data_IF_848172534106
#
_entry.id   IF_848172534106
#
_cell.length_a   1.000
_cell.length_b   1.000
_cell.length_c   1.000
_cell.angle_alpha   90.00
_cell.angle_beta   90.00
_cell.angle_gamma   90.00
#
_symmetry.space_group_name_H-M   'P 1'
#
loop_
_entity.id
_entity.type
_entity.pdbx_description
1 polymer ?
#
# COMPACT_ATOMS: atom_id res chain seq x y z
N UNK A 1 -62.58 -15.24 11.70
CA UNK A 1 -62.21 -14.68 10.54
C UNK A 1 -61.21 -13.52 10.30
N UNK A 2 -59.92 -13.68 10.54
CA UNK A 2 -58.89 -14.30 9.36
C UNK A 2 -57.70 -13.09 9.55
N UNK A 3 -56.58 -13.15 10.34
CA UNK A 3 -55.65 -11.70 10.61
C UNK A 3 -54.68 -12.21 9.12
N UNK A 4 -54.50 -12.05 8.37
CA UNK A 4 -53.43 -11.56 7.16
C UNK A 4 -52.33 -10.88 7.38
N UNK A 5 -51.23 -11.13 8.00
CA UNK A 5 -50.46 -10.08 8.05
C UNK A 5 -49.88 -9.77 6.31
N UNK A 6 -49.21 -8.63 5.67
CA UNK A 6 -48.49 -8.51 4.31
C UNK A 6 -47.50 -9.90 4.28
N UNK A 7 -47.80 -10.20 2.63
CA UNK A 7 -46.94 -11.48 2.43
C UNK A 7 -45.53 -11.40 2.53
N UNK A 8 -44.95 -12.88 2.96
CA UNK A 8 -43.36 -12.22 2.61
C UNK A 8 -43.11 -11.88 1.66
N UNK A 9 -41.40 -11.27 1.61
CA UNK A 9 -41.15 -10.81 0.58
C UNK A 9 -40.71 -11.74 -0.17
N UNK A 10 -39.98 -11.73 -1.31
CA UNK A 10 -40.06 -12.73 -2.74
C UNK A 10 -38.53 -13.17 -1.66
N UNK A 11 -38.01 -14.15 -2.24
CA UNK A 11 -36.50 -14.72 -1.82
C UNK A 11 -35.30 -13.77 -2.30
N UNK A 12 -34.42 -13.67 -2.42
CA UNK A 12 -33.41 -12.41 -3.13
C UNK A 12 -33.29 -13.92 -3.88
N UNK A 13 -32.82 -13.14 -4.92
CA UNK A 13 -32.11 -13.95 -6.36
C UNK A 13 -30.95 -15.13 -6.01
N UNK A 14 -30.94 -16.08 -6.16
CA UNK A 14 -29.80 -16.97 -6.18
C UNK A 14 -28.13 -16.41 -7.15
N UNK A 15 -27.22 -16.36 -6.22
CA UNK A 15 -26.26 -15.94 -6.72
C UNK A 15 -25.29 -17.23 -7.58
N UNK A 16 -26.25 -17.00 -8.73
CA UNK A 16 -25.81 -17.90 -10.21
C UNK A 16 -24.38 -18.13 -10.13
N UNK A 17 -24.11 -19.61 -9.57
CA UNK A 17 -22.64 -19.64 -9.48
C UNK A 17 -21.63 -19.21 -11.31
N UNK A 18 -20.23 -18.92 -11.19
CA UNK A 18 -19.15 -18.78 -12.01
C UNK A 18 -19.66 -17.76 -13.28
N UNK A 19 -18.10 -16.91 -12.66
CA UNK A 19 -17.74 -16.21 -14.57
C UNK A 19 -17.14 -14.90 -13.71
N UNK A 20 -16.34 -14.60 -13.39
CA UNK A 20 -15.35 -13.14 -12.80
C UNK A 20 -13.51 -13.49 -12.88
N UNK A 21 -12.77 -13.86 -13.73
CA UNK A 21 -11.29 -14.01 -13.40
C UNK A 21 -10.96 -12.85 -12.46
N UNK A 22 -9.41 -13.31 -11.58
CA UNK A 22 -9.13 -12.68 -11.37
C UNK A 22 -7.71 -13.59 -11.09
N UNK A 23 -6.57 -13.20 -11.56
CA UNK A 23 -5.22 -13.67 -11.60
C UNK A 23 -5.11 -14.09 -10.29
N UNK A 24 -5.00 -15.55 -9.34
CA UNK A 24 -4.67 -15.57 -8.16
C UNK A 24 -3.20 -15.13 -7.99
N UNK A 25 -3.28 -13.81 -7.06
CA UNK A 25 -2.04 -13.31 -6.58
C UNK A 25 -1.61 -14.52 -5.92
N UNK A 26 -0.50 -15.40 -6.35
CA UNK A 26 0.22 -15.91 -5.09
C UNK A 26 1.10 -15.08 -4.56
N UNK A 27 0.37 -15.49 -2.97
CA UNK A 27 0.99 -14.68 -2.05
C UNK A 27 2.79 -15.52 -2.00
N UNK A 28 3.38 -14.37 -1.82
CA UNK A 28 5.03 -15.17 -1.99
C UNK A 28 5.14 -15.84 -0.36
N UNK A 29 5.74 -17.24 -0.93
CA UNK A 29 5.73 -17.95 -0.20
C UNK A 29 6.39 -17.09 1.26
N UNK A 30 6.02 -17.22 2.25
CA UNK A 30 6.32 -16.65 3.47
C UNK A 30 7.65 -16.85 3.47
N UNK A 31 8.33 -15.42 3.46
CA UNK A 31 9.34 -15.29 3.41
C UNK A 31 10.41 -16.28 4.18
N UNK A 32 11.55 -17.42 3.67
CA UNK A 32 12.26 -18.33 4.16
C UNK A 32 12.21 -18.08 5.77
N UNK A 33 12.25 -18.31 6.99
CA UNK A 33 11.88 -17.98 8.12
C UNK A 33 13.35 -17.95 8.81
N UNK A 34 14.04 -18.65 8.12
CA UNK A 34 15.33 -19.27 8.51
C UNK A 34 16.50 -18.01 8.16
N UNK A 35 16.21 -16.91 7.11
CA UNK A 35 16.46 -15.89 6.54
C UNK A 35 16.42 -15.11 7.34
N UNK A 36 15.11 -14.64 7.96
CA UNK A 36 14.51 -13.82 9.32
C UNK A 36 15.44 -14.27 9.85
N UNK A 37 15.98 -15.19 10.78
CA UNK A 37 16.39 -15.37 11.59
C UNK A 37 18.00 -15.30 11.48
N UNK A 38 19.06 -15.76 10.71
CA UNK A 38 20.20 -14.86 10.06
C UNK A 38 20.18 -13.81 10.35
N UNK A 39 19.30 -13.17 9.40
CA UNK A 39 19.14 -11.68 9.42
C UNK A 39 19.12 -10.94 11.22
N UNK A 40 17.98 -11.79 11.93
CA UNK A 40 18.07 -10.97 13.02
C UNK A 40 19.41 -11.59 14.37
N UNK A 41 20.03 -12.57 14.07
CA UNK A 41 21.44 -13.09 14.69
C UNK A 41 22.25 -11.73 14.16
N UNK A 42 22.37 -11.64 12.80
CA UNK A 42 23.58 -10.51 12.64
C UNK A 42 23.27 -9.72 13.14
N UNK A 43 22.07 -8.78 12.80
CA UNK A 43 21.40 -7.45 13.62
C UNK A 43 22.13 -7.71 15.02
N UNK A 44 21.85 -8.55 16.07
CA UNK A 44 22.17 -8.62 17.27
C UNK A 44 23.82 -8.47 17.53
N UNK A 45 24.52 -9.90 16.93
CA UNK A 45 25.65 -9.47 16.55
C UNK A 45 26.30 -8.26 16.43
N UNK A 46 25.88 -7.09 15.32
CA UNK A 46 26.04 -6.34 14.73
C UNK A 46 25.84 -4.89 16.36
N UNK A 47 25.58 -5.35 17.02
CA UNK A 47 25.24 -4.31 18.39
C UNK A 47 23.67 -3.76 18.72
N UNK A 48 22.65 -4.44 17.62
CA UNK A 48 21.37 -3.95 18.05
C UNK A 48 20.74 -3.14 16.84
N UNK A 49 19.85 -2.96 16.79
CA UNK A 49 19.26 -1.96 16.40
C UNK A 49 20.07 -0.31 16.67
N UNK A 50 20.57 -0.26 17.37
CA UNK A 50 20.92 0.76 18.17
C UNK A 50 22.69 1.19 17.46
N UNK A 51 23.44 0.38 16.59
CA UNK A 51 24.45 0.30 15.94
C UNK A 51 23.92 0.26 14.50
N UNK A 52 22.82 0.25 13.95
CA UNK A 52 22.50 0.50 12.46
C UNK A 52 22.74 1.79 12.15
N UNK A 53 22.97 2.13 10.96
CA UNK A 53 23.02 3.69 10.67
C UNK A 53 21.61 3.62 10.42
N UNK A 54 20.82 5.01 10.52
CA UNK A 54 19.46 5.63 9.64
C UNK A 54 20.04 5.94 8.64
N UNK A 55 19.39 5.21 7.59
CA UNK A 55 19.10 5.78 6.19
C UNK A 55 18.13 6.51 6.25
N UNK A 56 18.43 7.77 6.51
CA UNK A 56 16.66 8.86 6.27
C UNK A 56 16.30 8.41 4.88
N UNK A 57 14.96 8.61 4.71
CA UNK A 57 14.20 8.33 3.56
C UNK A 57 13.98 8.76 2.74
N UNK A 58 15.45 9.70 2.25
CA UNK A 58 15.21 10.01 0.61
C UNK A 58 16.86 10.07 0.63
N UNK A 59 17.96 9.43 0.97
CA UNK A 59 19.15 9.37 0.37
C UNK A 59 19.93 8.21 0.44
N UNK A 60 19.45 6.80 -0.31
CA UNK A 60 19.68 5.69 0.46
C UNK A 60 19.48 4.67 -0.80
N UNK A 61 19.95 4.98 -2.17
CA UNK A 61 19.77 3.90 -2.87
C UNK A 61 21.12 2.59 -3.12
N UNK A 62 21.24 2.31 -1.92
CA UNK A 62 22.56 1.66 -1.77
C UNK A 62 22.66 0.27 -2.57
N UNK A 63 22.10 0.35 -4.05
CA UNK A 63 21.87 -0.63 -4.96
C UNK A 63 21.61 -0.38 -6.26
N UNK A 64 23.10 0.71 -7.01
CA UNK A 64 22.77 0.56 -8.37
C UNK A 64 23.94 0.33 -8.95
N UNK A 65 24.30 -1.46 -9.26
CA UNK A 65 25.25 -1.68 -10.05
C UNK A 65 25.81 -0.06 -11.26
N UNK A 66 26.55 -0.04 -11.61
CA UNK A 66 26.70 0.58 -13.03
C UNK A 66 25.62 0.07 -14.00
N UNK A 67 24.90 0.82 -14.29
CA UNK A 67 24.02 0.53 -15.58
C UNK A 67 24.37 0.81 -16.73
N UNK A 68 24.53 -0.48 -17.47
CA UNK A 68 25.69 -0.39 -19.00
C UNK A 68 24.69 0.57 -19.35
N UNK A 69 25.28 1.17 -20.91
CA UNK A 69 24.27 2.25 -21.28
C UNK A 69 23.29 1.73 -22.31
N UNK A 70 22.01 2.79 -21.98
CA UNK A 70 21.37 2.25 -22.73
C UNK A 70 21.04 1.75 -24.27
N UNK A 71 21.07 1.30 -25.05
CA UNK A 71 20.84 1.15 -26.74
C UNK A 71 20.16 2.65 -27.38
N UNK A 72 20.29 3.22 -28.57
CA UNK A 72 20.01 4.53 -28.28
C UNK A 72 18.50 3.92 -28.93
N UNK A 73 17.72 5.54 -27.96
CA UNK A 73 16.21 5.42 -28.55
C UNK A 73 15.12 4.98 -29.37
N UNK A 74 14.93 4.25 -30.01
CA UNK A 74 13.51 4.83 -30.54
C UNK A 74 12.53 5.66 -30.29
N UNK A 75 11.78 6.72 -30.25
CA UNK A 75 11.04 7.39 -30.28
C UNK A 75 9.50 6.67 -29.67
N UNK A 76 9.39 6.75 -28.42
CA UNK A 76 7.49 7.01 -28.33
C UNK A 76 6.87 7.84 -27.11
N UNK A 77 6.90 8.78 -26.45
CA UNK A 77 5.94 9.48 -26.22
C UNK A 77 5.99 9.52 -24.45
N UNK A 78 6.38 10.93 -23.98
CA UNK A 78 5.11 11.18 -22.87
C UNK A 78 5.54 11.06 -21.64
N UNK A 79 6.72 10.65 -21.33
CA UNK A 79 7.34 10.43 -19.86
C UNK A 79 7.28 11.33 -18.69
N UNK A 80 7.33 12.66 -19.35
CA UNK A 80 6.65 13.95 -19.32
C UNK A 80 5.53 14.26 -18.43
N UNK A 81 4.41 13.85 -19.19
CA UNK A 81 3.19 14.15 -18.77
C UNK A 81 2.60 13.07 -17.62
N UNK A 82 3.21 12.16 -17.40
CA UNK A 82 2.78 11.38 -16.25
C UNK A 82 3.88 11.58 -15.09
N UNK A 83 4.73 11.71 -14.80
CA UNK A 83 5.11 13.29 -13.61
C UNK A 83 4.47 14.34 -13.37
N UNK A 84 4.15 14.98 -14.35
CA UNK A 84 3.26 16.43 -14.45
C UNK A 84 1.88 16.19 -13.94
N UNK A 85 1.21 15.00 -14.63
CA UNK A 85 0.05 14.07 -13.96
C UNK A 85 0.14 13.76 -12.43
N UNK A 86 1.09 13.18 -11.82
CA UNK A 86 1.48 12.70 -11.06
C UNK A 86 1.45 13.87 -9.63
N UNK A 87 2.16 15.09 -10.30
CA UNK A 87 2.16 16.06 -9.08
C UNK A 87 1.16 17.01 -9.56
N UNK A 88 0.13 17.09 -10.04
CA UNK A 88 -1.04 17.66 -10.60
C UNK A 88 -1.77 16.77 -9.20
N UNK A 89 -2.08 15.93 -9.33
CA UNK A 89 -2.57 14.75 -8.41
C UNK A 89 -2.41 14.79 -7.08
N UNK A 90 -1.00 14.97 -6.54
CA UNK A 90 -0.34 15.16 -5.39
C UNK A 90 -0.92 16.88 -4.92
N UNK A 91 -1.47 17.19 -5.43
CA UNK A 91 -1.80 18.51 -5.36
C UNK A 91 -3.53 18.66 -4.82
N UNK A 92 -4.03 17.94 -5.96
CA UNK A 92 -5.61 18.27 -5.52
C UNK A 92 -5.40 17.24 -4.45
N UNK A 93 -5.03 15.75 -3.91
CA UNK A 93 -5.03 15.36 -2.69
C UNK A 93 -4.93 15.82 -1.28
N UNK A 94 -3.84 16.60 -1.39
CA UNK A 94 -3.24 17.67 -0.58
C UNK A 94 -4.23 18.62 0.10
N UNK A 95 -4.51 18.98 -1.02
CA UNK A 95 -5.74 20.16 -0.41
C UNK A 95 -7.32 19.86 -0.13
N UNK A 96 -7.69 18.50 -0.37
CA UNK A 96 -8.93 17.79 -0.05
C UNK A 96 -8.49 17.15 1.95
N UNK A 97 -7.22 16.75 1.87
CA UNK A 97 -6.78 16.32 3.19
C UNK A 97 -6.49 17.34 4.19
N UNK A 98 -6.16 18.07 3.93
CA UNK A 98 -5.34 19.08 4.77
C UNK A 98 -7.00 20.25 4.92
N UNK A 99 -7.98 19.92 4.45
CA UNK A 99 -9.67 20.28 4.63
C UNK A 99 -10.44 19.94 5.56
N UNK A 100 -10.28 18.31 5.91
CA UNK A 100 -11.14 17.21 6.61
C UNK A 100 -10.56 17.40 7.86
N UNK A 101 -9.83 18.04 8.49
CA UNK A 101 -9.05 18.22 9.91
C UNK A 101 -9.31 19.32 10.33
N UNK A 102 -10.27 20.06 10.46
CA UNK A 102 -10.66 20.98 11.20
C UNK A 102 -12.59 21.02 12.45
N UNK A 103 -12.26 19.61 12.13
CA UNK A 103 -13.28 19.17 13.66
C UNK A 103 -12.47 18.02 14.64
N UNK A 104 -12.05 17.80 16.09
CA UNK A 104 -12.02 17.62 16.86
C UNK A 104 -10.52 17.82 17.56
N UNK A 105 -10.17 19.17 17.70
CA UNK A 105 -8.91 19.33 18.72
C UNK A 105 -9.68 19.53 20.29
N UNK A 106 -10.28 18.02 20.44
CA UNK A 106 -10.52 18.19 22.13
C UNK A 106 -10.52 16.50 22.42
N UNK A 107 -10.09 15.86 22.20
CA UNK A 107 -9.81 14.39 22.49
C UNK A 107 -8.62 13.81 22.68
N UNK A 108 -7.14 14.65 22.51
CA UNK A 108 -5.88 13.88 22.62
C UNK A 108 -5.56 13.81 24.22
N UNK A 109 -6.23 13.38 24.86
CA UNK A 109 -5.56 13.09 26.56
C UNK A 109 -6.16 11.38 26.78
N UNK A 110 -6.19 10.41 25.80
CA UNK A 110 -6.27 8.93 26.13
C UNK A 110 -5.85 7.97 25.34
N UNK A 111 -4.42 7.98 24.95
CA UNK A 111 -3.92 7.06 24.22
C UNK A 111 -2.72 6.74 24.88
N UNK A 112 -2.87 6.40 26.68
CA UNK A 112 -1.71 6.36 27.27
C UNK A 112 -2.70 5.25 29.02
N UNK A 113 -3.28 4.39 28.56
CA UNK A 113 -3.66 3.58 29.78
C UNK A 113 -3.37 2.11 28.81
#
# INVERSE_FOLDING_TARGET
MGSGGPPPPPPPPGMGGAGGGAPAIALPPGGNSAGRANLLESIRGAGGIGALRKTGGADGSASRSPIPPPPPAEEEGSSGDLALALAAALQMRKSRVAGSDDEDETDDENWDD
#
